data_IF_201575122839
#
_entry.id   IF_201575122839
#
_cell.length_a   1.000
_cell.length_b   1.000
_cell.length_c   1.000
_cell.angle_alpha   90.00
_cell.angle_beta   90.00
_cell.angle_gamma   90.00
#
_symmetry.space_group_name_H-M   'P 1'
#
loop_
_entity.id
_entity.type
_entity.pdbx_description
1 polymer ?
#
# COMPACT_ATOMS: atom_id res chain seq x y z
N UNK A 1 -12.37 1.90 0.87
CA UNK A 1 -11.46 1.68 1.40
C UNK A 1 -10.86 1.05 2.78
N UNK A 2 -10.45 -0.10 3.08
CA UNK A 2 -10.76 0.00 4.58
C UNK A 2 -9.11 -0.93 4.47
N UNK A 3 -8.35 -0.39 6.12
CA UNK A 3 -7.38 -1.15 6.36
C UNK A 3 -7.50 -2.11 7.14
N UNK A 4 -7.07 -3.32 7.22
CA UNK A 4 -7.04 -4.22 8.36
C UNK A 4 -5.73 -3.84 9.16
N UNK A 5 -6.01 -3.33 10.20
CA UNK A 5 -5.05 -2.56 11.14
C UNK A 5 -4.22 -4.40 11.85
N UNK A 6 -4.87 -5.60 12.03
CA UNK A 6 -4.41 -6.71 12.74
C UNK A 6 -3.16 -6.81 11.27
N UNK A 7 -2.78 -6.41 10.27
CA UNK A 7 -2.08 -7.50 9.67
C UNK A 7 -0.49 -6.05 9.42
N UNK A 8 -0.42 -4.91 10.26
CA UNK A 8 0.33 -4.23 10.43
C UNK A 8 1.35 -5.09 11.55
N UNK A 9 2.57 -4.46 11.27
CA UNK A 9 3.86 -4.76 11.88
C UNK A 9 4.75 -3.54 12.43
N UNK A 10 3.88 -2.32 12.15
CA UNK A 10 4.09 -1.26 13.21
C UNK A 10 3.52 -0.01 12.47
N UNK A 11 3.30 1.58 13.13
CA UNK A 11 3.02 2.55 12.97
C UNK A 11 3.77 3.32 11.40
N UNK A 12 4.96 2.71 10.75
CA UNK A 12 5.40 3.28 9.88
C UNK A 12 4.81 2.60 8.67
N UNK A 13 4.13 1.72 8.64
CA UNK A 13 3.02 1.38 7.74
C UNK A 13 1.77 1.84 7.40
N UNK A 14 1.85 2.95 8.22
CA UNK A 14 0.16 3.32 8.02
C UNK A 14 0.32 4.10 7.42
N UNK A 15 1.48 5.68 7.07
CA UNK A 15 1.56 6.17 5.91
C UNK A 15 1.73 5.36 4.63
N UNK A 16 2.12 4.46 4.41
CA UNK A 16 2.59 3.58 3.41
C UNK A 16 0.98 3.14 2.64
N UNK A 17 0.43 2.55 3.90
CA UNK A 17 -1.08 1.99 3.44
C UNK A 17 -2.03 3.01 3.26
N UNK A 18 -1.91 4.67 3.79
CA UNK A 18 -2.67 5.65 3.69
C UNK A 18 -2.27 6.13 2.17
N UNK A 19 -0.96 6.19 1.44
CA UNK A 19 -0.75 6.33 0.23
C UNK A 19 -1.05 5.54 -0.59
N UNK A 20 -0.83 4.40 -0.55
CA UNK A 20 -1.62 3.13 -1.37
C UNK A 20 -2.94 3.59 -1.66
N UNK A 21 -3.62 3.69 -0.52
CA UNK A 21 -5.38 4.12 -0.88
C UNK A 21 -5.60 5.58 -0.92
N UNK A 22 -4.82 6.52 -0.95
CA UNK A 22 -4.77 7.44 -1.34
C UNK A 22 -4.69 7.58 -3.35
N UNK A 23 -3.16 6.56 -3.88
CA UNK A 23 -3.46 5.79 -5.11
C UNK A 23 -4.88 5.78 -5.97
N UNK A 24 -5.58 4.43 -4.85
CA UNK A 24 -6.56 4.10 -5.30
C UNK A 24 -7.82 4.87 -5.65
N UNK A 25 -7.80 6.12 -4.70
CA UNK A 25 -9.28 7.09 -4.99
C UNK A 25 -8.59 7.76 -6.07
N UNK A 26 -7.72 7.94 -6.50
CA UNK A 26 -7.44 9.01 -7.34
C UNK A 26 -7.22 8.25 -9.37
N UNK A 27 -7.08 6.12 -8.96
CA UNK A 27 -7.51 5.33 -9.89
C UNK A 27 -5.73 5.14 -10.52
N UNK A 28 -4.81 5.55 -9.79
CA UNK A 28 -3.20 5.33 -9.67
C UNK A 28 -2.82 4.09 -8.92
N UNK A 29 -1.61 3.66 -9.57
CA UNK A 29 -0.65 3.23 -8.61
C UNK A 29 0.47 4.22 -7.65
N UNK A 30 0.60 3.18 -6.42
CA UNK A 30 1.78 3.49 -5.63
C UNK A 30 3.14 3.53 -6.11
N UNK A 31 4.01 4.03 -6.66
CA UNK A 31 5.07 3.49 -7.09
C UNK A 31 6.14 3.53 -5.76
N UNK A 32 7.04 2.66 -5.22
CA UNK A 32 7.55 2.51 -4.18
C UNK A 32 9.00 1.41 -4.37
N UNK A 33 10.09 1.91 -3.62
CA UNK A 33 11.01 1.39 -3.27
C UNK A 33 10.97 0.19 -1.86
N UNK A 34 10.03 0.58 -1.33
CA UNK A 34 9.67 -0.21 0.04
C UNK A 34 8.94 -1.50 -0.56
N UNK A 35 9.55 -2.96 -0.71
CA UNK A 35 9.29 -3.93 -0.46
C UNK A 35 8.28 -4.47 0.93
N UNK A 36 8.07 -4.15 2.11
CA UNK A 36 7.75 -4.27 2.89
C UNK A 36 6.36 -4.01 3.22
N UNK A 37 5.72 -3.35 2.31
CA UNK A 37 4.42 -2.62 2.52
C UNK A 37 3.45 -3.79 2.36
N UNK A 38 2.37 -3.40 3.24
CA UNK A 38 1.54 -4.84 3.43
C UNK A 38 0.55 -4.65 2.77
N UNK A 39 0.10 -4.86 2.09
CA UNK A 39 -0.87 -4.91 0.48
C UNK A 39 -2.32 -5.77 0.90
N UNK A 40 -1.96 -6.67 1.58
CA UNK A 40 -2.66 -7.39 2.24
C UNK A 40 -4.02 -6.81 3.32
N UNK A 41 -3.43 -5.42 3.87
CA UNK A 41 -3.90 -4.62 5.04
C UNK A 41 -4.83 -4.28 4.37
N UNK A 42 -4.87 -3.83 2.68
CA UNK A 42 -5.93 -2.87 1.95
C UNK A 42 -6.91 -3.82 1.49
N UNK A 43 -8.31 -3.59 2.32
CA UNK A 43 -9.58 -4.41 1.71
C UNK A 43 -10.15 -3.94 0.66
N UNK A 44 -10.45 -4.45 -0.21
CA UNK A 44 -11.23 -3.89 -1.19
C UNK A 44 -10.34 -2.73 -2.53
N UNK A 45 -8.93 -3.04 -2.74
CA UNK A 45 -8.53 -2.62 -3.73
C UNK A 45 -8.11 -3.76 -4.81
N UNK A 46 -7.48 -3.06 -6.19
CA UNK A 46 -7.55 -3.93 -7.02
C UNK A 46 -6.09 -4.55 -7.13
N UNK A 47 -5.99 -5.13 -7.62
CA UNK A 47 -4.42 -6.35 -6.91
C UNK A 47 -3.33 -5.43 -7.98
N UNK A 48 -3.66 -4.10 -8.65
CA UNK A 48 -2.21 -3.76 -8.88
C UNK A 48 -2.04 -2.10 -8.58
N UNK A 49 -2.19 -1.77 -7.35
CA UNK A 49 -1.85 -1.17 -6.58
C UNK A 49 -0.58 -0.77 -6.21
N UNK A 50 0.11 -1.61 -6.35
CA UNK A 50 1.82 -1.08 -5.95
C UNK A 50 2.69 -1.62 -7.05
N UNK A 51 3.29 -0.68 -7.19
CA UNK A 51 4.50 -0.99 -8.44
C UNK A 51 6.04 -0.75 -7.41
N UNK A 52 6.35 -1.98 -7.81
CA UNK A 52 7.84 -1.76 -7.01
C UNK A 52 9.07 -1.15 -8.10
N UNK A 53 9.88 -0.28 -7.69
CA UNK A 53 10.96 0.13 -8.59
C UNK A 53 11.83 -0.59 -7.88
N UNK A 54 12.85 -1.17 -8.78
CA UNK A 54 13.98 -1.95 -8.22
C UNK A 54 14.86 -1.02 -8.09
N UNK A 55 16.08 -0.88 -7.36
CA UNK A 55 17.30 -0.33 -7.11
C UNK A 55 18.51 -1.09 -7.23
N UNK A 56 19.02 -1.27 -8.46
CA UNK A 56 20.04 -1.43 -9.22
C UNK A 56 21.38 -1.28 -8.00
#
# INVERSE_FOLDING_TARGET
>A
IYFDLFQLQGHRQITDLYLAGLAHCYRASLATFDTSIPVAALVGIRANILEVIPID
#
